data_IF_533997166577
#
_entry.id   IF_533997166577
#
_cell.length_a   1.000
_cell.length_b   1.000
_cell.length_c   1.000
_cell.angle_alpha   90.00
_cell.angle_beta   90.00
_cell.angle_gamma   90.00
#
_symmetry.space_group_name_H-M   'P 1'
#
loop_
_entity.id
_entity.type
_entity.pdbx_description
1 polymer ?
#
# COMPACT_ATOMS: atom_id res chain seq x y z
N UNK A 1 3.41 -19.03 2.83
CA UNK A 1 4.37 -19.66 4.21
C UNK A 1 5.24 -18.46 3.66
N UNK A 2 6.19 -17.52 5.18
CA UNK A 2 6.92 -16.53 4.94
C UNK A 2 8.25 -16.80 4.69
N UNK A 3 9.00 -18.04 4.26
CA UNK A 3 10.08 -18.15 3.51
C UNK A 3 9.45 -18.29 2.04
N UNK A 4 8.38 -18.39 1.81
CA UNK A 4 7.80 -18.79 0.25
C UNK A 4 7.99 -17.23 -0.38
N UNK A 5 7.49 -16.39 0.38
CA UNK A 5 7.40 -14.74 0.30
C UNK A 5 8.76 -13.97 0.69
N UNK A 6 9.71 -14.12 1.25
CA UNK A 6 10.87 -13.84 1.81
C UNK A 6 11.32 -13.41 0.38
N UNK A 7 11.48 -13.91 -0.30
CA UNK A 7 12.30 -13.77 -2.02
C UNK A 7 11.74 -13.45 -2.88
N UNK A 8 10.32 -12.91 -3.15
CA UNK A 8 9.67 -12.27 -3.95
C UNK A 8 9.48 -11.09 -3.74
N UNK A 9 9.87 -9.89 -5.27
CA UNK A 9 9.52 -8.95 -5.31
C UNK A 9 7.87 -8.78 -5.75
N UNK A 10 7.64 -7.61 -5.62
CA UNK A 10 6.32 -7.34 -5.66
C UNK A 10 6.58 -5.67 -6.64
N UNK A 11 6.06 -5.43 -8.10
CA UNK A 11 5.94 -4.27 -9.15
C UNK A 11 4.58 -3.55 -8.39
N UNK A 12 5.13 -1.98 -8.18
CA UNK A 12 4.54 -0.95 -7.59
C UNK A 12 4.51 -0.27 -8.18
N UNK A 13 2.98 -0.14 -9.01
CA UNK A 13 2.37 0.53 -10.09
C UNK A 13 1.46 1.88 -9.69
N UNK A 14 2.14 3.05 -9.78
CA UNK A 14 0.94 4.34 -9.75
C UNK A 14 -0.26 3.96 -10.60
N UNK A 15 -0.23 3.75 -12.02
CA UNK A 15 -1.00 3.62 -12.66
C UNK A 15 -2.01 2.80 -12.71
N UNK A 16 -1.24 1.38 -11.82
CA UNK A 16 -2.00 0.47 -11.54
C UNK A 16 -3.17 0.85 -10.48
N UNK A 17 -2.40 1.42 -9.26
CA UNK A 17 -3.23 1.88 -8.15
C UNK A 17 -4.47 3.02 -8.24
N UNK A 18 -4.10 4.08 -9.55
CA UNK A 18 -5.02 5.06 -10.06
C UNK A 18 -6.27 4.64 -10.93
N UNK A 19 -5.94 3.10 -11.50
CA UNK A 19 -7.34 2.66 -12.70
C UNK A 19 -8.28 1.85 -11.26
N UNK A 20 -7.78 1.71 -10.38
CA UNK A 20 -8.67 0.92 -9.86
C UNK A 20 -8.83 1.64 -8.12
N UNK A 21 -8.81 3.27 -8.05
CA UNK A 21 -9.02 3.98 -6.88
C UNK A 21 -10.52 4.62 -7.45
N UNK A 22 -11.79 4.06 -7.10
CA UNK A 22 -13.11 4.29 -7.33
C UNK A 22 -13.54 6.06 -7.49
N UNK A 23 -12.12 7.11 -6.72
CA UNK A 23 -12.19 8.16 -7.10
C UNK A 23 -11.64 8.83 -8.01
N UNK A 24 -10.96 8.11 -9.05
CA UNK A 24 -10.47 8.60 -10.15
C UNK A 24 -10.72 8.21 -11.83
N UNK A 25 -11.35 8.82 -12.18
CA UNK A 25 -11.69 8.13 -13.52
C UNK A 25 -10.96 8.27 -14.87
N UNK A 26 -10.28 9.35 -14.70
CA UNK A 26 -9.17 9.91 -15.92
C UNK A 26 -7.66 8.93 -15.82
N UNK A 27 -7.22 8.54 -17.04
CA UNK A 27 -6.14 7.40 -17.23
C UNK A 27 -5.09 8.23 -17.32
N UNK A 28 -3.59 8.04 -17.64
CA UNK A 28 -2.47 8.52 -16.87
C UNK A 28 -1.98 8.90 -18.06
N UNK A 29 -1.37 10.35 -18.63
CA UNK A 29 -0.80 10.44 -19.91
C UNK A 29 0.65 9.63 -19.92
N UNK A 30 0.97 9.96 -21.52
CA UNK A 30 2.15 9.74 -21.59
C UNK A 30 3.15 10.02 -20.74
N UNK A 31 3.00 11.40 -20.53
CA UNK A 31 3.83 12.35 -19.78
C UNK A 31 4.04 11.83 -18.18
N UNK A 32 2.89 11.36 -17.67
CA UNK A 32 2.69 10.77 -15.86
C UNK A 32 3.36 9.91 -15.98
N UNK A 33 3.37 8.76 -17.20
CA UNK A 33 3.58 7.24 -17.19
C UNK A 33 5.01 7.40 -16.92
N UNK A 34 5.88 8.62 -18.20
CA UNK A 34 7.20 8.48 -17.77
C UNK A 34 7.75 9.23 -16.58
N UNK A 35 6.94 9.94 -15.97
CA UNK A 35 7.51 10.52 -14.47
C UNK A 35 7.14 9.63 -13.38
N UNK A 36 6.61 8.30 -13.60
CA UNK A 36 6.40 7.47 -12.56
C UNK A 36 5.96 6.38 -12.88
N UNK A 37 7.33 6.08 -13.93
CA UNK A 37 7.41 4.14 -13.92
C UNK A 37 6.78 3.39 -12.76
N UNK A 38 7.13 2.06 -13.32
CA UNK A 38 6.15 1.29 -11.85
C UNK A 38 8.20 0.53 -11.48
N UNK A 39 8.07 0.46 -10.30
CA UNK A 39 8.96 -0.08 -9.35
C UNK A 39 9.42 -1.23 -8.82
N UNK A 40 10.23 -1.67 -8.62
CA UNK A 40 10.26 -3.39 -7.88
C UNK A 40 10.74 -3.16 -6.74
N UNK A 41 9.65 -3.81 -5.69
CA UNK A 41 9.95 -4.00 -4.19
C UNK A 41 10.29 -5.10 -3.52
N UNK A 42 10.93 -5.50 -2.58
CA UNK A 42 10.76 -6.72 -1.61
C UNK A 42 9.74 -6.51 -1.47
N UNK A 43 8.69 -8.13 -1.51
CA UNK A 43 7.43 -7.76 -0.42
C UNK A 43 8.08 -8.14 1.17
N UNK A 44 9.17 -8.61 1.46
CA UNK A 44 9.67 -8.46 2.99
C UNK A 44 10.22 -7.06 3.10
N UNK A 45 9.76 -6.42 4.20
CA UNK A 45 10.68 -5.23 4.35
C UNK A 45 11.43 -5.46 5.31
N UNK A 46 12.98 -5.42 5.86
CA UNK A 46 13.41 -5.21 7.19
C UNK A 46 13.35 -3.72 7.41
N UNK A 47 12.99 -3.49 8.51
CA UNK A 47 13.05 -2.02 8.50
C UNK A 47 14.43 -1.85 9.50
N UNK A 48 14.48 -0.69 10.38
CA UNK A 48 15.95 -0.12 10.90
C UNK A 48 15.82 -0.65 12.20
N UNK A 49 14.93 -1.25 12.72
CA UNK A 49 15.10 -1.77 14.04
C UNK A 49 14.64 -3.46 14.19
N UNK A 50 15.30 -4.16 12.41
CA UNK A 50 15.42 -5.30 12.45
C UNK A 50 14.17 -6.14 12.58
N UNK A 51 12.86 -5.26 12.42
CA UNK A 51 11.54 -6.10 12.48
C UNK A 51 11.43 -6.25 10.94
N UNK A 52 10.49 -6.71 10.73
CA UNK A 52 9.84 -7.65 8.94
C UNK A 52 8.56 -7.05 8.88
N UNK A 53 8.11 -6.12 8.06
CA UNK A 53 6.68 -6.01 7.36
C UNK A 53 6.44 -6.54 5.83
N UNK A 54 5.20 -6.53 5.89
CA UNK A 54 4.78 -6.37 4.56
C UNK A 54 4.71 -5.69 3.64
N UNK A 55 5.12 -5.30 2.61
CA UNK A 55 5.12 -3.99 2.01
C UNK A 55 4.55 -3.94 0.09
N UNK A 56 3.08 -4.49 0.89
CA UNK A 56 2.05 -4.53 -0.13
C UNK A 56 1.27 -2.83 0.13
N UNK A 57 -0.21 -3.35 -0.54
CA UNK A 57 -1.09 -2.15 -0.53
C UNK A 57 -1.44 -2.23 -1.66
N UNK A 58 -2.33 -1.13 -2.26
CA UNK A 58 -2.70 -0.62 -3.57
C UNK A 58 -1.90 0.11 -4.74
N UNK A 59 -0.64 0.34 -4.27
CA UNK A 59 0.38 0.07 -5.46
C UNK A 59 0.67 -1.01 -6.08
N UNK A 60 0.54 -1.97 -5.18
CA UNK A 60 1.52 -3.64 -5.51
C UNK A 60 0.36 -4.26 -6.76
N UNK A 61 0.72 -3.98 -8.11
CA UNK A 61 0.15 -4.81 -8.86
C UNK A 61 0.09 -6.24 -9.09
N UNK A 62 1.32 -6.97 -9.09
CA UNK A 62 1.61 -8.33 -9.36
C UNK A 62 3.07 -8.39 -8.85
N UNK A 63 3.16 -9.51 -8.45
CA UNK A 63 4.41 -10.50 -8.31
C UNK A 63 5.10 -10.38 -9.54
N UNK A 64 6.62 -10.06 -9.38
CA UNK A 64 7.38 -9.75 -10.48
C UNK A 64 7.61 -11.64 -10.77
N UNK A 65 7.16 -11.84 -12.77
CA UNK A 65 7.23 -12.65 -13.34
C UNK A 65 5.90 -13.46 -12.84
N UNK A 66 4.93 -13.11 -12.27
CA UNK A 66 3.47 -13.77 -11.92
C UNK A 66 2.73 -13.11 -12.43
N UNK A 67 1.50 -13.83 -13.32
CA UNK A 67 0.58 -13.14 -13.93
C UNK A 67 -0.52 -11.96 -12.56
N UNK A 68 -1.20 -10.85 -12.70
CA UNK A 68 -1.69 -9.79 -12.32
C UNK A 68 -2.68 -10.53 -11.59
N UNK A 69 -3.54 -11.67 -12.04
CA UNK A 69 -4.78 -11.54 -11.72
C UNK A 69 -4.63 -13.00 -10.38
N UNK A 70 -3.57 -14.03 -10.67
CA UNK A 70 -2.95 -14.92 -9.64
C UNK A 70 -2.09 -13.98 -8.79
N UNK A 71 -1.46 -12.84 -8.43
CA UNK A 71 -1.02 -12.14 -7.32
C UNK A 71 -1.83 -11.54 -7.03
N UNK A 72 -2.97 -11.31 -7.34
CA UNK A 72 -3.95 -9.77 -6.68
C UNK A 72 -4.72 -11.71 -6.11
N UNK A 73 -5.18 -12.52 -6.13
CA UNK A 73 -5.34 -13.68 -5.35
C UNK A 73 -4.60 -13.57 -4.23
N UNK A 74 -3.27 -13.75 -4.17
CA UNK A 74 -2.82 -14.20 -3.29
C UNK A 74 -2.67 -12.52 -2.09
N UNK A 75 -2.71 -11.41 -3.13
CA UNK A 75 -2.76 -10.52 -1.79
C UNK A 75 -3.96 -10.37 -0.88
N UNK A 76 -5.04 -10.85 -1.66
CA UNK A 76 -6.49 -10.95 -1.29
C UNK A 76 -6.23 -12.09 -0.06
N UNK A 77 -5.74 -13.09 -0.17
CA UNK A 77 -5.82 -14.04 0.92
C UNK A 77 -4.81 -13.69 2.34
N UNK A 78 -3.97 -13.07 2.02
CA UNK A 78 -2.61 -12.67 2.84
C UNK A 78 -3.79 -11.04 4.04
N UNK A 79 -4.25 -10.22 2.49
CA UNK A 79 -4.77 -9.42 3.43
C UNK A 79 -6.61 -9.98 4.46
N UNK A 80 -7.04 -10.91 3.90
CA UNK A 80 -8.20 -11.59 4.74
C UNK A 80 -7.49 -12.17 5.73
N UNK A 81 -6.49 -12.52 5.74
CA UNK A 81 -5.78 -13.61 7.04
C UNK A 81 -5.59 -12.24 8.14
N UNK A 82 -4.58 -11.07 7.58
CA UNK A 82 -4.46 -9.99 8.50
C UNK A 82 -5.97 -9.66 9.44
N UNK A 83 -6.84 -9.36 8.55
CA UNK A 83 -8.06 -8.80 8.81
C UNK A 83 -9.16 -9.33 10.02
N UNK A 84 -8.38 -10.77 10.49
CA UNK A 84 -8.68 -11.50 11.69
C UNK A 84 -8.31 -11.87 12.77
N UNK A 85 -6.82 -11.19 12.37
CA UNK A 85 -6.11 -11.03 13.89
C UNK A 85 -6.47 -9.34 14.93
N UNK A 86 -6.06 -9.70 15.80
CA UNK A 86 -6.33 -8.19 17.26
C UNK A 86 -4.54 -7.45 16.70
N UNK A 87 -4.77 -7.30 15.10
CA UNK A 87 -3.88 -6.17 14.88
C UNK A 87 -4.22 -5.10 14.06
N UNK A 88 -5.56 -5.16 14.25
CA UNK A 88 -6.70 -4.24 13.45
C UNK A 88 -7.01 -3.00 14.03
N UNK A 89 -6.55 -1.91 13.79
CA UNK A 89 -7.02 -0.95 14.61
C UNK A 89 -8.30 -0.10 13.51
N UNK A 90 -9.48 0.24 14.04
CA UNK A 90 -10.56 0.69 13.84
C UNK A 90 -10.45 2.37 14.16
N UNK A 91 -10.64 3.03 13.68
CA UNK A 91 -10.26 4.60 14.06
C UNK A 91 -11.59 5.47 13.76
N UNK A 92 -12.90 5.63 14.62
CA UNK A 92 -13.40 6.45 14.67
C UNK A 92 -13.69 7.85 14.59
N UNK A 93 -13.27 8.30 13.35
CA UNK A 93 -13.15 9.97 13.53
C UNK A 93 -14.27 10.80 14.24
N UNK A 94 -13.40 11.64 15.08
CA UNK A 94 -14.00 12.76 15.72
C UNK A 94 -13.18 14.24 14.86
N UNK A 95 -14.45 15.40 14.76
CA UNK A 95 -14.11 16.34 14.49
C UNK A 95 -12.96 16.85 15.21
N UNK A 96 -11.49 17.30 14.21
CA UNK A 96 -10.32 17.89 14.95
C UNK A 96 -9.12 16.82 15.43
N UNK A 97 -9.70 15.36 15.02
CA UNK A 97 -8.42 14.24 15.23
C UNK A 97 -7.56 14.34 14.38
N UNK A 98 -6.31 13.90 15.02
CA UNK A 98 -5.18 13.81 14.04
C UNK A 98 -4.59 12.34 14.36
N UNK A 99 -4.26 11.93 13.18
CA UNK A 99 -4.23 10.29 13.36
C UNK A 99 -2.34 10.63 12.61
N UNK A 100 -1.70 9.71 12.81
CA UNK A 100 -0.32 9.66 12.57
C UNK A 100 -0.04 8.07 12.14
N UNK A 101 0.42 7.72 10.94
CA UNK A 101 1.06 6.35 10.57
C UNK A 101 1.85 6.34 9.75
N UNK A 102 2.73 5.20 10.29
CA UNK A 102 3.98 4.46 9.15
C UNK A 102 3.21 4.09 8.24
N UNK A 103 3.45 4.57 7.21
CA UNK A 103 3.26 3.63 5.74
C UNK A 103 4.51 2.35 5.28
N UNK A 104 5.15 2.67 5.97
CA UNK A 104 6.14 1.44 5.93
C UNK A 104 5.64 -0.06 6.92
N UNK A 105 5.35 0.15 7.73
CA UNK A 105 4.87 -1.13 9.00
C UNK A 105 3.42 -1.15 8.64
N UNK A 106 2.24 -0.11 8.37
CA UNK A 106 0.71 -0.27 8.02
C UNK A 106 0.30 -0.55 6.69
N UNK A 107 -0.64 -1.04 6.93
CA UNK A 107 -1.40 -1.04 5.48
C UNK A 107 -3.18 -0.04 6.27
N UNK A 108 -3.42 0.30 5.29
CA UNK A 108 -4.52 1.08 5.95
C UNK A 108 -5.90 1.38 4.69
N UNK A 109 -6.86 0.94 4.98
CA UNK A 109 -7.80 1.29 3.81
C UNK A 109 -9.37 1.85 4.89
N UNK A 110 -10.01 2.97 4.12
CA UNK A 110 -11.45 3.32 3.81
C UNK A 110 -11.89 2.53 4.16
N UNK A 111 -12.87 2.34 5.33
CA UNK A 111 -14.35 1.83 5.54
C UNK A 111 -15.25 2.67 4.98
N UNK A 112 -16.32 1.83 4.15
CA UNK A 112 -17.46 3.01 3.32
C UNK A 112 -17.50 3.39 4.16
N UNK A 113 -18.41 4.58 4.03
CA UNK A 113 -19.34 5.91 4.36
C UNK A 113 -20.66 6.13 3.43
N UNK A 114 -21.52 6.72 4.10
CA UNK A 114 -22.59 7.01 2.95
C UNK A 114 -22.31 8.81 2.37
N UNK A 115 -21.37 8.61 0.84
CA UNK A 115 -21.22 9.59 0.54
C UNK A 115 -22.52 10.36 -0.10
N UNK A 116 -23.68 10.03 -0.01
CA UNK A 116 -24.91 10.83 -0.07
C UNK A 116 -25.22 11.90 0.53
N UNK A 117 -25.13 11.35 2.10
CA UNK A 117 -25.69 12.11 3.27
C UNK A 117 -24.55 12.73 4.53
N UNK A 118 -23.37 11.99 3.84
CA UNK A 118 -22.15 12.31 5.12
C UNK A 118 -21.15 13.14 3.92
N UNK A 119 -21.00 14.27 4.85
CA UNK A 119 -19.65 15.05 4.21
C UNK A 119 -18.35 14.91 4.79
N UNK A 120 -17.46 14.02 4.12
CA UNK A 120 -15.78 13.72 4.82
C UNK A 120 -14.94 15.20 4.87
N UNK A 121 -14.34 15.49 5.23
CA UNK A 121 -13.57 16.58 4.89
C UNK A 121 -11.95 16.10 5.32
N UNK A 122 -11.09 15.70 5.05
CA UNK A 122 -9.53 15.46 5.41
C UNK A 122 -8.97 15.97 4.57
N UNK A 123 -7.35 16.39 5.67
CA UNK A 123 -6.24 16.77 5.35
C UNK A 123 -5.18 15.70 5.33
N UNK A 124 -4.20 15.42 4.43
CA UNK A 124 -3.30 14.72 4.52
C UNK A 124 -1.33 15.45 3.97
N UNK A 125 -1.01 14.85 4.53
CA UNK A 125 0.32 15.33 4.52
C UNK A 125 1.42 14.13 4.77
N UNK A 126 1.97 14.01 3.43
CA UNK A 126 2.76 13.01 3.48
C UNK A 126 4.59 13.26 3.73
N UNK A 127 4.89 12.81 4.89
CA UNK A 127 5.87 12.92 5.64
C UNK A 127 7.31 12.28 4.37
N UNK A 128 8.01 12.66 3.96
CA UNK A 128 9.60 11.93 3.07
C UNK A 128 9.77 11.11 4.21
N UNK A 129 10.22 10.37 3.70
CA UNK A 129 11.50 9.47 4.23
C UNK A 129 12.63 9.80 3.65
N UNK A 130 13.91 9.26 4.44
CA UNK A 130 14.87 9.15 3.51
C UNK A 130 15.23 7.74 2.84
N UNK A 131 16.39 8.30 1.87
CA UNK A 131 16.84 6.47 1.87
C UNK A 131 17.54 5.57 2.11
N UNK A 132 17.81 6.04 3.19
CA UNK A 132 18.82 5.62 4.90
C UNK A 132 17.75 4.80 5.58
N UNK A 133 16.02 5.25 5.62
CA UNK A 133 15.27 4.68 6.40
C UNK A 133 14.92 3.52 6.48
N UNK A 134 15.77 2.77 5.70
CA UNK A 134 15.43 0.87 5.75
C UNK A 134 16.84 0.15 5.00
N UNK A 135 17.03 -0.62 5.81
CA UNK A 135 17.73 -1.78 5.18
C UNK A 135 17.35 -1.95 3.71
N UNK A 136 18.45 -2.00 2.65
CA UNK A 136 19.01 -2.52 1.37
C UNK A 136 18.23 -1.50 0.74
N UNK A 137 17.69 -0.10 0.73
CA UNK A 137 17.56 0.76 -0.34
C UNK A 137 18.79 1.20 -1.73
N UNK A 138 19.65 0.94 -1.15
CA UNK A 138 20.89 0.90 -2.05
C UNK A 138 21.56 -0.57 -2.91
N UNK A 139 20.78 -1.63 -2.53
CA UNK A 139 21.12 -3.11 -3.66
C UNK A 139 19.94 -3.33 -4.93
#
# INVERSE_FOLDING_TARGET
DRAEIAELRLVHSYEFSRANNPGRMEAMSDDERAKYPPVEHPWIRTNLDDSQSLYMGGHASHIVGRDVDESRHWFAEIEAQLSVHDVVYEHQWQPHDLVVWDNRTTLHRLLGYDIANERRVMQRITVAGSTSDWAGANS
#
